data_IF_662950763267
#
_entry.id   IF_662950763267
#
_cell.length_a   1.000
_cell.length_b   1.000
_cell.length_c   1.000
_cell.angle_alpha   90.00
_cell.angle_beta   90.00
_cell.angle_gamma   90.00
#
_symmetry.space_group_name_H-M   'P 1'
#
loop_
_entity.id
_entity.type
_entity.pdbx_description
1 polymer ?
#
# COMPACT_ATOMS: atom_id res chain seq x y z
N UNK A 1 14.83 -12.25 -19.38
CA UNK A 1 13.72 -13.02 -18.62
C UNK A 1 13.46 -11.66 -17.62
N UNK A 2 12.26 -11.08 -17.96
CA UNK A 2 11.93 -10.18 -17.03
C UNK A 2 11.17 -10.78 -16.19
N UNK A 3 12.29 -10.81 -14.47
CA UNK A 3 11.72 -11.33 -13.37
C UNK A 3 10.28 -11.26 -13.53
N UNK A 4 9.21 -12.19 -13.54
CA UNK A 4 7.82 -11.80 -12.90
C UNK A 4 7.44 -11.88 -11.86
N UNK A 5 7.84 -10.68 -11.42
CA UNK A 5 8.44 -10.45 -9.72
C UNK A 5 5.85 -10.33 -9.99
N UNK A 6 5.90 -10.72 -9.08
CA UNK A 6 4.07 -10.01 -8.72
C UNK A 6 3.90 -9.73 -7.25
N UNK A 7 4.01 -8.38 -7.50
CA UNK A 7 3.72 -7.43 -6.53
C UNK A 7 2.82 -7.48 -5.42
N UNK A 8 1.57 -8.46 -5.44
CA UNK A 8 0.57 -8.43 -4.44
C UNK A 8 0.96 -9.40 -3.84
N UNK A 9 1.57 -10.18 -4.46
CA UNK A 9 2.39 -11.49 -3.77
C UNK A 9 3.54 -10.94 -2.35
N UNK A 10 4.48 -10.27 -3.10
CA UNK A 10 5.37 -9.54 -2.25
C UNK A 10 4.71 -8.92 -1.78
N UNK A 11 3.66 -7.53 -1.60
CA UNK A 11 3.25 -7.45 -1.00
C UNK A 11 2.45 -7.85 0.02
N UNK A 12 1.57 -9.22 -0.19
CA UNK A 12 1.22 -9.73 1.35
C UNK A 12 2.01 -10.65 2.14
N UNK A 13 3.23 -10.92 1.51
CA UNK A 13 4.62 -11.68 2.50
C UNK A 13 5.14 -10.40 3.28
N UNK A 14 5.02 -8.99 2.89
CA UNK A 14 5.76 -7.90 3.35
C UNK A 14 4.98 -7.10 4.54
N UNK A 15 3.30 -7.01 4.33
CA UNK A 15 2.38 -6.75 5.35
C UNK A 15 2.40 -7.70 6.56
N UNK A 16 2.51 -9.04 6.46
CA UNK A 16 3.00 -10.05 7.22
C UNK A 16 3.86 -9.89 8.09
N UNK A 17 5.23 -10.28 6.93
CA UNK A 17 6.68 -9.67 8.01
C UNK A 17 6.78 -8.54 8.98
N UNK A 18 6.34 -6.99 8.30
CA UNK A 18 6.06 -5.79 9.23
C UNK A 18 4.82 -5.88 10.37
N UNK A 19 4.62 -7.07 11.00
CA UNK A 19 3.39 -7.79 11.99
C UNK A 19 2.43 -6.41 11.81
N UNK A 20 1.46 -6.50 10.50
CA UNK A 20 0.73 -4.60 10.51
C UNK A 20 -0.28 -5.25 10.84
N UNK A 21 -1.30 -4.49 11.51
CA UNK A 21 -2.60 -4.35 12.35
C UNK A 21 -3.49 -5.40 11.34
N UNK A 22 -4.60 -6.06 11.78
CA UNK A 22 -5.35 -6.97 11.07
C UNK A 22 -6.47 -6.09 10.56
N UNK A 23 -6.67 -4.69 10.83
CA UNK A 23 -7.48 -3.83 10.92
C UNK A 23 -6.82 -3.26 9.15
N UNK A 24 -5.87 -2.35 9.17
CA UNK A 24 -5.02 -2.14 8.12
C UNK A 24 -4.81 -3.10 6.65
N UNK A 25 -4.38 -4.19 7.54
CA UNK A 25 -4.35 -5.82 6.08
C UNK A 25 -5.77 -5.68 5.84
N UNK A 26 -6.92 -5.94 6.24
CA UNK A 26 -8.65 -6.39 5.91
C UNK A 26 -8.41 -4.73 5.06
N UNK A 27 -8.35 -3.64 5.54
CA UNK A 27 -8.68 -2.22 4.71
C UNK A 27 -7.92 -2.70 3.32
N UNK A 28 -6.92 -2.92 3.14
CA UNK A 28 -5.84 -2.59 1.85
C UNK A 28 -6.36 -3.88 1.01
N UNK A 29 -6.77 -5.55 1.91
CA UNK A 29 -6.61 -6.23 0.87
C UNK A 29 -8.53 -6.26 0.33
N UNK A 30 -8.91 -5.78 1.46
CA UNK A 30 -10.71 -5.22 0.80
C UNK A 30 -11.15 -4.19 -0.11
N UNK A 31 -10.21 -3.57 -0.41
CA UNK A 31 -10.11 -2.56 -1.62
C UNK A 31 -10.51 -2.74 -2.97
N UNK A 32 -11.08 -2.74 -3.69
CA UNK A 32 -11.38 -2.88 -5.08
C UNK A 32 -9.82 -2.60 -5.62
N UNK A 33 -9.03 -1.58 -5.31
CA UNK A 33 -7.82 -1.02 -6.44
C UNK A 33 -6.41 -2.66 -6.15
N UNK A 34 -6.90 -3.20 -4.66
CA UNK A 34 -5.98 -3.88 -4.53
C UNK A 34 -6.45 -5.43 -5.51
N UNK A 35 -7.94 -5.92 -5.05
CA UNK A 35 -8.40 -7.15 -5.67
C UNK A 35 -8.19 -7.09 -7.57
N UNK A 36 -8.40 -6.21 -7.80
CA UNK A 36 -8.65 -5.63 -9.21
C UNK A 36 -7.17 -5.99 -9.93
N UNK A 37 -6.03 -5.63 -9.15
CA UNK A 37 -4.45 -5.66 -9.35
C UNK A 37 -4.08 -7.37 -9.56
N UNK A 38 -4.89 -8.30 -8.95
CA UNK A 38 -4.56 -9.36 -8.97
C UNK A 38 -4.16 -10.18 -10.34
N UNK A 39 -3.32 -10.84 -10.45
CA UNK A 39 -2.90 -11.62 -11.73
C UNK A 39 -2.96 -10.29 -12.99
N UNK A 40 -2.55 -9.04 -12.15
CA UNK A 40 -2.38 -7.91 -14.13
C UNK A 40 -0.86 -8.33 -14.12
N UNK A 41 -0.61 -7.70 -15.31
CA UNK A 41 1.07 -7.32 -15.47
C UNK A 41 1.52 -6.11 -14.53
N UNK A 42 2.55 -6.46 -14.02
CA UNK A 42 3.27 -5.12 -13.44
C UNK A 42 2.71 -3.91 -13.72
N UNK A 43 3.14 -3.46 -15.16
CA UNK A 43 2.47 -1.80 -15.37
C UNK A 43 0.65 -1.38 -14.66
N UNK A 44 -0.05 -2.18 -14.94
CA UNK A 44 -1.48 -2.20 -14.46
C UNK A 44 -1.24 -2.57 -12.80
N UNK A 45 -0.79 -3.75 -12.35
CA UNK A 45 -0.57 -3.64 -11.02
C UNK A 45 -0.09 -2.17 -9.89
N UNK A 46 0.88 -2.05 -10.27
CA UNK A 46 1.78 -0.73 -10.00
C UNK A 46 0.95 0.37 -9.89
N UNK A 47 -0.06 0.83 -11.43
CA UNK A 47 -0.96 2.06 -11.13
C UNK A 47 -1.89 1.64 -9.85
N UNK A 48 -2.29 0.53 -10.15
CA UNK A 48 -3.50 0.22 -9.19
C UNK A 48 -3.15 0.57 -7.57
N UNK A 49 -2.00 -0.03 -7.07
CA UNK A 49 -1.01 -0.29 -6.63
C UNK A 49 -0.78 1.20 -5.48
N UNK A 50 -0.50 2.26 -6.65
CA UNK A 50 -0.10 3.83 -6.32
C UNK A 50 -1.20 4.34 -6.39
N UNK A 51 -2.19 4.23 -6.73
CA UNK A 51 -3.94 4.97 -6.03
C UNK A 51 -4.39 4.18 -5.15
N UNK A 52 -3.66 2.92 -4.58
CA UNK A 52 -4.57 2.69 -3.32
C UNK A 52 -3.57 3.35 -1.60
N UNK A 53 -2.07 3.31 -2.43
CA UNK A 53 -1.41 3.34 -1.58
C UNK A 53 -1.97 5.41 -1.09
N UNK A 54 -1.99 6.19 -2.07
CA UNK A 54 -2.42 7.47 -2.58
C UNK A 54 -3.70 7.52 -1.39
N UNK A 55 -4.52 6.41 -1.45
CA UNK A 55 -6.24 6.47 -1.01
C UNK A 55 -5.77 6.05 0.72
N UNK A 56 -4.80 5.40 1.12
CA UNK A 56 -4.49 5.16 2.72
C UNK A 56 -3.58 6.47 2.86
N UNK A 57 -2.63 6.64 2.37
CA UNK A 57 -1.84 8.13 2.93
C UNK A 57 -2.33 9.26 3.10
N UNK A 58 -2.84 9.35 1.93
CA UNK A 58 -3.67 11.45 1.88
C UNK A 58 -4.68 11.43 2.86
N UNK A 59 -5.72 10.05 2.81
CA UNK A 59 -6.70 10.41 3.97
C UNK A 59 -6.56 10.55 5.48
N UNK A 60 -5.12 9.78 5.71
CA UNK A 60 -4.66 10.79 7.09
C UNK A 60 -4.38 12.47 7.03
N UNK A 61 -4.84 12.60 8.37
CA UNK A 61 -4.42 14.03 8.33
C UNK A 61 -2.78 14.30 8.92
N UNK A 62 -1.77 13.04 8.65
CA UNK A 62 -0.16 13.03 8.60
C UNK A 62 0.29 13.77 7.93
N UNK A 63 1.52 14.52 8.53
CA UNK A 63 2.16 15.32 6.97
C UNK A 63 2.99 13.92 6.71
N UNK A 64 2.55 14.25 5.22
CA UNK A 64 3.72 13.02 4.17
C UNK A 64 4.83 13.69 3.67
N UNK A 65 5.93 13.21 4.02
CA UNK A 65 7.26 13.76 3.99
C UNK A 65 7.24 13.49 2.37
N UNK A 66 8.17 14.12 1.54
CA UNK A 66 8.71 14.10 0.34
C UNK A 66 9.39 12.41 -0.10
N UNK A 67 10.03 11.95 0.41
CA UNK A 67 10.16 10.94 0.29
C UNK A 67 9.62 9.77 -0.01
N UNK A 68 8.32 9.66 0.98
CA UNK A 68 6.98 8.81 0.57
C UNK A 68 6.41 9.42 -0.70
N UNK A 69 6.22 10.93 -1.38
CA UNK A 69 5.67 11.00 -2.33
C UNK A 69 6.66 10.87 -3.79
N UNK A 70 7.84 10.69 -3.35
CA UNK A 70 8.93 10.15 -4.70
C UNK A 70 9.01 8.46 -4.59
N UNK A 71 8.44 7.84 -3.56
CA UNK A 71 8.90 5.91 -3.69
C UNK A 71 7.38 6.06 -4.09
N UNK A 72 6.12 6.71 -4.19
CA UNK A 72 4.86 7.07 -5.14
C UNK A 72 4.87 6.49 -6.39
N UNK A 73 6.33 7.59 -6.90
CA UNK A 73 5.97 8.17 -7.93
C UNK A 73 6.90 7.56 -9.13
N UNK A 74 8.11 7.23 -8.38
CA UNK A 74 9.95 7.70 -9.11
C UNK A 74 10.47 6.40 -9.73
N UNK A 75 10.01 5.29 -9.70
CA UNK A 75 10.63 4.07 -9.90
C UNK A 75 10.11 3.88 -10.96
N UNK A 76 10.69 3.45 -12.33
CA UNK A 76 9.64 2.83 -13.53
C UNK A 76 9.78 1.78 -13.49
N UNK A 77 11.00 0.36 -13.31
CA UNK A 77 11.38 -0.99 -13.51
C UNK A 77 10.45 -1.63 -12.06
N UNK A 78 10.51 -2.88 -11.89
CA UNK A 78 9.41 -3.30 -11.08
C UNK A 78 10.21 -3.82 -10.23
N UNK A 79 11.50 -3.44 -10.00
CA UNK A 79 12.36 -3.77 -8.74
C UNK A 79 12.99 -2.82 -7.87
N UNK A 80 12.97 -1.54 -8.45
CA UNK A 80 12.77 -0.54 -7.72
C UNK A 80 11.57 -0.17 -7.17
N UNK A 81 10.78 -0.10 -7.81
CA UNK A 81 9.10 -0.59 -7.13
C UNK A 81 8.94 -0.94 -6.08
N UNK A 82 9.01 -2.60 -5.80
CA UNK A 82 9.10 -3.27 -4.89
C UNK A 82 10.01 -3.27 -3.61
N UNK A 83 11.17 -2.20 -4.01
CA UNK A 83 12.09 -2.15 -3.10
C UNK A 83 11.35 -0.46 -2.05
N UNK A 84 10.61 0.34 -3.10
CA UNK A 84 10.56 1.42 -2.56
C UNK A 84 8.74 0.77 -1.76
N UNK A 85 8.18 -0.21 -2.14
CA UNK A 85 6.82 -0.64 -0.94
C UNK A 85 7.90 -1.01 0.25
N UNK A 86 8.12 -2.01 0.20
CA UNK A 86 9.78 -2.79 0.81
C UNK A 86 9.92 -1.84 1.94
N UNK A 87 10.87 -1.00 1.28
CA UNK A 87 11.70 0.03 2.17
C UNK A 87 11.15 1.42 3.23
N UNK A 88 10.17 1.72 1.87
CA UNK A 88 9.73 3.32 2.26
C UNK A 88 7.84 3.61 2.81
N UNK A 89 7.36 2.71 1.60
CA UNK A 89 5.52 3.10 2.06
C UNK A 89 5.08 2.22 3.07
N UNK A 90 5.47 1.25 2.84
CA UNK A 90 4.97 0.13 4.10
C UNK A 90 5.35 0.21 5.41
N UNK A 91 6.60 0.22 5.42
CA UNK A 91 7.70 0.92 7.28
C UNK A 91 7.05 2.23 7.32
N UNK A 92 6.32 3.55 6.53
CA UNK A 92 5.97 4.44 6.39
C UNK A 92 3.73 4.03 7.00
N UNK A 93 3.51 3.39 6.53
CA UNK A 93 2.00 2.88 7.03
C UNK A 93 2.00 2.57 8.40
N UNK A 94 3.67 1.06 8.48
CA UNK A 94 3.51 0.85 9.88
C UNK A 94 3.49 1.58 11.38
N UNK A 95 4.52 2.41 10.67
CA UNK A 95 5.03 3.58 11.85
C UNK A 95 3.56 4.46 12.36
N UNK A 96 2.69 4.69 11.09
CA UNK A 96 1.52 5.19 11.67
C UNK A 96 0.02 4.38 11.57
N UNK A 97 0.46 3.51 12.28
CA UNK A 97 -0.57 2.11 11.83
C UNK A 97 -2.20 3.01 12.60
N UNK A 98 -1.96 3.62 14.08
CA UNK A 98 -2.79 4.07 14.77
C UNK A 98 -3.64 4.74 14.35
N UNK A 99 -2.80 5.76 13.85
CA UNK A 99 -3.71 7.19 13.15
C UNK A 99 -4.53 6.59 12.08
N UNK A 100 -3.73 5.62 11.03
CA UNK A 100 -4.83 5.23 10.05
C UNK A 100 -6.07 4.52 10.25
N UNK A 101 -5.93 3.74 11.67
CA UNK A 101 -6.98 2.79 12.03
C UNK A 101 -8.22 3.77 12.83
N UNK A 102 -7.27 4.92 13.30
CA UNK A 102 -8.93 5.77 13.74
C UNK A 102 -9.59 6.84 12.50
N UNK A 103 -8.52 6.99 11.74
CA UNK A 103 -9.64 7.31 10.14
C UNK A 103 -10.21 6.46 9.90
N UNK A 104 -9.96 5.12 9.13
CA UNK A 104 -10.53 3.79 9.09
C UNK A 104 -12.04 3.56 10.03
N UNK A 105 -11.92 3.63 10.90
CA UNK A 105 -13.19 3.44 12.04
C UNK A 105 -13.65 4.22 12.25
N UNK A 106 -13.54 5.72 12.00
CA UNK A 106 -14.37 6.70 11.78
C UNK A 106 -15.37 6.76 10.70
N UNK A 107 -14.50 6.41 9.74
CA UNK A 107 -15.56 6.83 8.30
C UNK A 107 -15.67 5.18 8.05
N UNK A 108 -15.51 4.48 7.85
CA UNK A 108 -15.95 3.04 7.65
C UNK A 108 -17.03 2.32 8.95
N UNK A 109 -16.64 2.66 10.37
CA UNK A 109 -17.40 2.10 11.27
C UNK A 109 -19.03 2.95 11.52
N UNK A 110 -19.75 3.72 10.69
CA UNK A 110 -20.67 3.98 10.86
C UNK A 110 -21.53 3.27 9.57
N UNK A 111 -21.20 2.20 9.76
CA UNK A 111 -22.14 1.33 8.98
C UNK A 111 -23.21 0.40 10.09
N UNK A 112 -24.15 1.34 10.97
CA UNK A 112 -25.26 0.43 11.37
C UNK A 112 -26.14 -0.54 10.41
#
# INVERSE_FOLDING_TARGET
MENNIDLIKEMNEELTRLEMSQVIINYIKSDKLYTDAYGKDYRIQKTLLTMLFYKVIMYSSIVVGKNIRLALNEANDVISWLDDIKLVILPFIKANETKFIEHITVNFGSTH
#
